data_IF_216005299216
#
_entry.id   IF_216005299216
#
_cell.length_a   1.000
_cell.length_b   1.000
_cell.length_c   1.000
_cell.angle_alpha   90.00
_cell.angle_beta   90.00
_cell.angle_gamma   90.00
#
_symmetry.space_group_name_H-M   'P 1'
#
loop_
_entity.id
_entity.type
_entity.pdbx_description
1 polymer ?
#
# COMPACT_ATOMS: atom_id res chain seq x y z
N UNK A 1 8.59 43.85 -23.80
CA UNK A 1 7.08 43.22 -23.25
C UNK A 1 6.90 42.07 -23.58
N UNK A 2 7.95 41.19 -25.11
CA UNK A 2 8.01 40.11 -24.56
C UNK A 2 8.10 38.82 -24.19
N UNK A 3 8.93 39.54 -22.82
CA UNK A 3 9.79 38.15 -22.16
C UNK A 3 8.83 37.72 -21.03
N UNK A 4 7.34 38.76 -20.91
CA UNK A 4 6.46 38.14 -19.84
C UNK A 4 5.90 36.57 -20.86
N UNK A 5 5.89 36.66 -21.78
CA UNK A 5 5.03 35.60 -22.50
C UNK A 5 5.69 34.86 -22.61
N UNK A 6 7.22 34.72 -22.68
CA UNK A 6 7.96 33.57 -22.12
C UNK A 6 8.22 32.64 -20.92
N UNK A 7 7.97 33.91 -19.79
CA UNK A 7 8.13 33.95 -18.41
C UNK A 7 6.76 32.79 -17.88
N UNK A 8 5.83 33.39 -18.30
CA UNK A 8 4.30 32.67 -18.42
C UNK A 8 4.72 31.20 -19.07
N UNK A 9 4.49 31.22 -20.47
CA UNK A 9 4.88 29.76 -20.95
C UNK A 9 6.45 29.01 -19.94
N UNK A 10 7.29 29.04 -19.41
CA UNK A 10 7.60 28.08 -18.79
C UNK A 10 7.27 28.51 -17.01
N UNK A 11 6.71 28.82 -16.83
CA UNK A 11 5.92 28.84 -15.67
C UNK A 11 5.12 28.04 -15.76
N UNK A 12 3.97 27.87 -16.78
CA UNK A 12 2.94 27.02 -16.62
C UNK A 12 3.19 25.43 -17.34
N UNK A 13 4.52 24.83 -17.91
CA UNK A 13 5.09 24.01 -18.27
C UNK A 13 5.50 23.23 -16.90
N UNK A 14 6.49 24.16 -16.01
CA UNK A 14 7.02 23.75 -15.02
C UNK A 14 5.98 23.57 -13.45
N UNK A 15 4.64 24.18 -13.91
CA UNK A 15 4.10 23.52 -13.13
C UNK A 15 2.94 22.52 -13.06
N UNK A 16 2.97 22.21 -14.76
CA UNK A 16 2.12 21.20 -15.43
C UNK A 16 3.07 20.21 -14.82
N UNK A 17 4.03 19.63 -15.27
CA UNK A 17 5.28 18.79 -14.73
C UNK A 17 4.59 18.62 -13.22
N UNK A 18 5.10 19.54 -12.49
CA UNK A 18 5.03 18.98 -10.85
C UNK A 18 3.55 18.33 -10.43
N UNK A 19 3.04 18.68 -10.92
CA UNK A 19 1.32 18.34 -10.76
C UNK A 19 1.95 16.84 -11.67
N UNK A 20 1.88 16.55 -12.54
CA UNK A 20 2.03 14.90 -13.42
C UNK A 20 2.43 14.06 -12.66
N UNK A 21 3.56 14.86 -11.99
CA UNK A 21 5.03 13.99 -11.41
C UNK A 21 4.14 13.81 -9.64
N UNK A 22 3.75 14.52 -9.49
CA UNK A 22 2.65 14.49 -7.91
C UNK A 22 1.65 13.37 -8.44
N UNK A 23 1.10 13.51 -9.26
CA UNK A 23 -0.16 12.53 -9.47
C UNK A 23 0.53 11.46 -9.34
N UNK A 24 1.48 11.25 -10.37
CA UNK A 24 2.25 10.03 -10.61
C UNK A 24 2.54 9.26 -9.35
N UNK A 25 3.12 9.90 -8.62
CA UNK A 25 3.85 9.74 -6.49
C UNK A 25 2.26 9.24 -6.34
N UNK A 26 1.58 9.83 -5.88
CA UNK A 26 0.25 10.14 -4.88
C UNK A 26 0.08 8.05 -5.80
N UNK A 27 -0.11 8.44 -7.22
CA UNK A 27 -0.45 6.83 -8.08
C UNK A 27 0.18 5.88 -7.36
N UNK A 28 1.14 6.26 -7.68
CA UNK A 28 2.06 4.54 -7.15
C UNK A 28 2.20 3.66 -6.09
N UNK A 29 0.74 3.46 -5.57
CA UNK A 29 0.47 3.09 -4.92
C UNK A 29 1.32 2.60 -3.41
N UNK A 30 1.38 3.70 -2.62
CA UNK A 30 1.83 3.60 -1.77
C UNK A 30 1.02 3.81 -0.39
N UNK A 31 0.06 3.43 -0.91
CA UNK A 31 -1.13 3.06 0.13
C UNK A 31 -1.63 1.89 0.21
N UNK A 32 -0.77 0.38 -0.74
CA UNK A 32 -0.26 -0.54 -0.36
C UNK A 32 -0.67 -1.35 0.91
N UNK A 33 0.11 -0.27 1.48
CA UNK A 33 0.64 -0.86 3.38
C UNK A 33 -0.22 0.15 4.48
N UNK A 34 -1.74 -0.07 3.75
CA UNK A 34 -2.45 0.78 4.74
C UNK A 34 -3.05 -0.43 5.73
N UNK A 35 -2.55 -1.45 5.89
CA UNK A 35 -2.88 -2.57 7.09
C UNK A 35 -0.96 -2.45 7.87
N UNK A 36 -1.24 -1.92 9.04
CA UNK A 36 0.24 -1.89 9.99
C UNK A 36 0.46 -3.38 10.10
N UNK A 37 1.86 -3.38 10.12
CA UNK A 37 2.56 -4.87 10.18
C UNK A 37 1.81 -5.05 11.91
N UNK A 38 1.76 -4.09 12.54
CA UNK A 38 1.23 -4.69 13.94
C UNK A 38 0.02 -5.25 14.16
N UNK A 39 -0.86 -4.74 12.87
CA UNK A 39 -2.40 -5.68 13.11
C UNK A 39 -1.98 -6.73 12.55
N UNK A 40 -1.68 -6.98 11.36
CA UNK A 40 -1.34 -8.51 10.83
C UNK A 40 -0.44 -9.35 12.11
N UNK A 41 0.62 -8.97 12.34
CA UNK A 41 0.97 -9.48 13.47
C UNK A 41 -0.12 -10.09 14.61
N UNK A 42 -1.16 -9.25 15.16
CA UNK A 42 -1.76 -9.47 16.43
C UNK A 42 -3.19 -10.77 15.97
N UNK A 43 -3.34 -10.73 14.49
CA UNK A 43 -4.10 -11.80 14.07
C UNK A 43 -3.77 -12.62 13.46
N UNK A 44 -2.71 -12.50 12.70
CA UNK A 44 -1.88 -13.91 12.14
C UNK A 44 -1.51 -14.76 14.25
N UNK A 45 -1.17 -14.57 14.83
CA UNK A 45 -1.12 -15.05 16.24
C UNK A 45 -2.23 -16.19 16.34
N UNK A 46 -3.71 -16.00 16.40
CA UNK A 46 -4.90 -16.38 16.53
C UNK A 46 -5.31 -17.69 15.62
N UNK A 47 -4.92 -16.88 14.11
CA UNK A 47 -5.05 -18.08 12.98
C UNK A 47 -4.40 -18.99 12.95
N UNK A 48 -3.21 -19.16 13.61
CA UNK A 48 -2.13 -20.08 13.67
C UNK A 48 -2.35 -20.88 14.91
N UNK A 49 -3.05 -20.20 15.99
CA UNK A 49 -3.47 -21.27 16.92
C UNK A 49 -4.58 -22.24 16.56
N UNK A 50 -5.39 -21.62 16.03
CA UNK A 50 -6.69 -21.93 15.36
C UNK A 50 -6.28 -23.30 13.80
N UNK A 51 -5.42 -23.55 13.21
CA UNK A 51 -4.51 -24.23 12.60
C UNK A 51 -3.87 -25.21 13.32
N UNK A 52 -3.18 -24.84 14.38
CA UNK A 52 -2.37 -26.11 14.77
C UNK A 52 -3.39 -26.86 15.86
N UNK A 53 -4.61 -26.21 16.57
CA UNK A 53 -5.48 -27.29 17.21
C UNK A 53 -6.26 -27.66 15.97
N UNK A 54 -7.05 -27.40 15.10
CA UNK A 54 -7.62 -28.51 13.99
C UNK A 54 -6.66 -29.52 13.08
N UNK A 55 -5.66 -29.65 13.32
CA UNK A 55 -4.69 -30.42 12.96
C UNK A 55 -4.33 -31.18 13.76
N UNK A 56 -4.58 -31.18 15.03
CA UNK A 56 -4.06 -31.95 16.58
C UNK A 56 -5.45 -32.53 16.18
N UNK A 57 -6.71 -32.06 16.60
CA UNK A 57 -7.96 -32.94 16.65
C UNK A 57 -7.91 -33.86 15.20
N UNK A 58 -7.67 -33.26 14.43
CA UNK A 58 -8.34 -34.24 13.27
C UNK A 58 -6.87 -35.37 12.61
N UNK A 59 -5.76 -35.26 13.55
CA UNK A 59 -4.77 -36.55 13.44
C UNK A 59 -5.21 -37.59 14.99
N UNK A 60 -6.03 -37.08 16.09
CA UNK A 60 -6.40 -38.12 16.95
C UNK A 60 -7.69 -38.62 16.49
N UNK A 61 -8.75 -38.33 16.06
CA UNK A 61 -10.00 -38.99 15.28
C UNK A 61 -9.24 -40.24 14.17
N UNK A 62 -8.30 -39.22 13.85
CA UNK A 62 -7.88 -40.94 12.46
C UNK A 62 -7.04 -42.12 12.97
N UNK A 63 -6.75 -41.57 14.79
CA UNK A 63 -6.05 -43.00 14.96
C UNK A 63 -6.75 -43.71 16.28
N UNK A 64 -8.39 -43.23 16.61
CA UNK A 64 -9.35 -44.04 16.94
C UNK A 64 -9.92 -44.88 15.74
#
# INVERSE_FOLDING_TARGET
>A
MSVIYMLITISIVVAVFFLYAFIKAVRSGQYDDDYTPSVRMLFDDELRKETNKNQIELTEEKQL
#
